data_IF_529710142843
#
_entry.id   IF_529710142843
#
_cell.length_a   1.000
_cell.length_b   1.000
_cell.length_c   1.000
_cell.angle_alpha   90.00
_cell.angle_beta   90.00
_cell.angle_gamma   90.00
#
_symmetry.space_group_name_H-M   'P 1'
#
loop_
_entity.id
_entity.type
_entity.pdbx_description
1 polymer ?
#
# COMPACT_ATOMS: atom_id res chain seq x y z
N UNK A 1 39.47 -49.04 -24.26
CA UNK A 1 39.72 -47.05 -24.30
C UNK A 1 38.69 -46.77 -25.22
N UNK A 2 38.46 -46.70 -26.24
CA UNK A 2 38.00 -45.76 -27.45
C UNK A 2 36.73 -45.79 -27.24
N UNK A 3 35.79 -46.39 -26.77
CA UNK A 3 34.48 -46.88 -26.28
C UNK A 3 33.71 -45.82 -25.31
N UNK A 4 34.56 -45.28 -24.12
CA UNK A 4 33.81 -44.41 -23.33
C UNK A 4 34.94 -42.85 -24.12
N UNK A 5 35.65 -42.59 -25.11
CA UNK A 5 35.28 -41.55 -25.84
C UNK A 5 34.53 -41.11 -26.85
N UNK A 6 34.02 -41.97 -27.50
CA UNK A 6 32.80 -42.15 -28.23
C UNK A 6 31.60 -41.92 -27.71
N UNK A 7 31.31 -42.12 -26.23
CA UNK A 7 30.24 -41.51 -25.81
C UNK A 7 30.00 -40.05 -25.26
N UNK A 8 31.67 -39.81 -25.52
CA UNK A 8 31.50 -38.23 -24.57
C UNK A 8 31.25 -37.66 -25.92
N UNK A 9 31.79 -37.96 -27.11
CA UNK A 9 31.60 -36.86 -28.23
C UNK A 9 29.98 -37.13 -28.81
N UNK A 10 29.26 -38.12 -28.43
CA UNK A 10 27.77 -38.18 -28.66
C UNK A 10 27.65 -36.82 -28.03
N UNK A 11 27.53 -36.86 -26.49
CA UNK A 11 27.01 -35.83 -25.57
C UNK A 11 27.32 -34.31 -25.92
N UNK A 12 28.36 -33.97 -26.25
CA UNK A 12 28.94 -32.74 -27.16
C UNK A 12 28.30 -32.39 -28.54
N UNK A 13 27.67 -33.36 -29.02
CA UNK A 13 27.32 -33.06 -30.81
C UNK A 13 25.40 -32.39 -30.35
N UNK A 14 24.74 -32.88 -28.94
CA UNK A 14 23.46 -32.73 -28.67
C UNK A 14 23.27 -31.32 -28.09
N UNK A 15 24.36 -30.69 -27.34
CA UNK A 15 24.12 -29.39 -27.18
C UNK A 15 23.83 -28.67 -28.41
N UNK A 16 22.99 -28.38 -29.13
CA UNK A 16 22.02 -27.11 -29.85
C UNK A 16 22.15 -25.76 -29.06
N UNK A 17 22.87 -25.27 -29.52
CA UNK A 17 23.31 -23.83 -29.00
C UNK A 17 21.87 -23.45 -29.39
N UNK A 18 21.11 -21.92 -28.81
CA UNK A 18 20.10 -21.18 -29.37
C UNK A 18 21.13 -20.20 -29.76
N UNK A 19 20.17 -19.58 -30.91
CA UNK A 19 20.85 -18.69 -32.03
C UNK A 19 20.31 -17.67 -31.40
N UNK A 20 21.33 -16.35 -31.87
CA UNK A 20 21.11 -15.17 -31.23
C UNK A 20 19.81 -14.58 -31.75
N UNK A 21 19.37 -14.92 -32.88
CA UNK A 21 17.93 -14.64 -33.53
C UNK A 21 17.08 -14.62 -32.52
N UNK A 22 16.71 -16.46 -32.13
CA UNK A 22 15.87 -16.63 -31.32
C UNK A 22 15.60 -15.80 -30.19
N UNK A 23 16.81 -15.38 -29.78
CA UNK A 23 16.84 -14.86 -28.37
C UNK A 23 16.40 -13.59 -28.40
N UNK A 24 17.11 -12.37 -29.93
CA UNK A 24 16.61 -11.43 -30.39
C UNK A 24 15.46 -11.34 -30.45
N UNK A 25 14.41 -12.19 -30.87
CA UNK A 25 13.15 -12.02 -31.09
C UNK A 25 12.27 -11.95 -29.65
N UNK A 26 12.42 -12.68 -28.83
CA UNK A 26 11.65 -12.73 -27.29
C UNK A 26 12.47 -11.46 -26.58
N UNK A 27 13.29 -10.69 -27.02
CA UNK A 27 13.59 -9.55 -26.36
C UNK A 27 12.84 -8.47 -26.56
N UNK A 28 12.78 -8.54 -28.31
CA UNK A 28 11.48 -7.77 -28.93
C UNK A 28 10.45 -7.53 -28.41
N UNK A 29 9.73 -8.70 -28.14
CA UNK A 29 8.40 -9.48 -27.92
C UNK A 29 8.22 -8.75 -25.87
N UNK A 30 9.05 -8.95 -25.62
CA UNK A 30 9.18 -8.63 -24.00
C UNK A 30 8.87 -7.09 -23.75
N UNK A 31 9.82 -6.42 -24.68
CA UNK A 31 10.18 -4.99 -24.95
C UNK A 31 8.57 -3.92 -25.19
N UNK A 32 8.07 -4.90 -26.21
CA UNK A 32 6.63 -4.17 -26.52
C UNK A 32 5.77 -4.46 -25.54
N UNK A 33 5.81 -5.87 -25.03
CA UNK A 33 4.84 -6.04 -23.95
C UNK A 33 5.36 -4.89 -22.52
N UNK A 34 6.33 -5.18 -22.33
CA UNK A 34 7.12 -4.14 -21.07
C UNK A 34 6.32 -2.53 -21.31
N UNK A 35 6.78 -1.95 -22.51
CA UNK A 35 6.37 -0.42 -22.66
C UNK A 35 4.85 -0.44 -21.98
N UNK A 36 4.17 -1.05 -22.68
CA UNK A 36 2.88 -1.06 -22.24
C UNK A 36 1.94 -1.27 -20.48
N UNK A 37 2.80 -2.14 -20.53
CA UNK A 37 2.23 -3.24 -19.18
C UNK A 37 2.77 -2.67 -17.91
N UNK A 38 4.02 -2.16 -17.88
CA UNK A 38 5.15 -0.72 -16.75
C UNK A 38 3.70 0.21 -16.48
N UNK A 39 3.47 1.04 -17.15
CA UNK A 39 2.53 2.50 -17.03
C UNK A 39 1.49 1.81 -16.36
N UNK A 40 0.80 0.94 -16.78
CA UNK A 40 -0.55 0.49 -16.42
C UNK A 40 -0.53 -0.34 -15.56
N UNK A 41 0.04 -0.97 -14.80
CA UNK A 41 0.81 -1.73 -13.77
C UNK A 41 1.16 -0.21 -12.28
N UNK A 42 1.82 0.55 -13.00
CA UNK A 42 2.36 1.45 -11.92
C UNK A 42 1.04 2.23 -11.29
N UNK A 43 0.14 2.77 -12.28
CA UNK A 43 -0.91 3.29 -12.11
C UNK A 43 -2.12 2.74 -11.70
N UNK A 44 -2.44 1.50 -11.69
CA UNK A 44 -3.40 0.47 -11.12
C UNK A 44 -2.35 0.41 -9.48
N UNK A 45 -1.28 -0.07 -9.10
CA UNK A 45 -0.38 0.29 -7.84
C UNK A 45 -0.74 1.47 -7.17
N UNK A 46 -0.48 2.98 -7.54
CA UNK A 46 -1.00 3.80 -7.01
C UNK A 46 -2.57 3.64 -6.68
N UNK A 47 -3.25 3.50 -7.49
CA UNK A 47 -4.91 3.57 -7.12
C UNK A 47 -5.10 2.63 -6.29
N UNK A 48 -4.77 1.38 -6.01
CA UNK A 48 -4.53 0.40 -5.12
C UNK A 48 -4.14 0.46 -3.45
N UNK A 49 -2.73 1.20 -3.52
CA UNK A 49 -2.58 2.15 -2.64
C UNK A 49 -3.19 3.19 -2.01
N UNK A 50 -3.67 4.14 -2.71
CA UNK A 50 -4.30 5.53 -2.13
C UNK A 50 -6.09 4.58 -1.34
N UNK A 51 -6.57 3.49 -2.65
CA UNK A 51 -7.80 3.07 -1.85
C UNK A 51 -7.52 2.31 -0.42
N UNK A 52 -5.97 1.21 0.01
CA UNK A 52 -5.42 0.57 0.81
C UNK A 52 -5.52 1.65 2.22
N UNK A 53 -4.42 3.45 1.85
CA UNK A 53 -4.75 4.06 2.68
C UNK A 53 -6.17 4.65 3.25
N UNK A 54 -7.42 4.85 2.65
CA UNK A 54 -8.46 5.30 2.73
C UNK A 54 -9.40 4.30 3.51
N UNK A 55 -8.59 3.11 3.30
CA UNK A 55 -9.31 1.60 4.49
C UNK A 55 -8.31 2.12 5.99
N UNK A 56 -7.10 2.40 5.72
CA UNK A 56 -6.42 2.38 6.71
C UNK A 56 -7.36 3.65 7.55
N UNK A 57 -7.77 4.74 6.98
CA UNK A 57 -8.10 5.64 7.51
C UNK A 57 -9.61 5.71 8.30
N UNK A 58 -10.23 4.81 7.48
CA UNK A 58 -11.79 4.06 7.65
C UNK A 58 -11.89 2.96 8.81
N UNK A 59 -10.61 2.15 9.14
CA UNK A 59 -9.89 1.60 10.52
C UNK A 59 -9.71 1.79 11.64
N UNK A 60 -9.30 3.47 11.28
CA UNK A 60 -8.83 4.54 12.36
C UNK A 60 -9.80 5.15 13.15
N UNK A 61 -10.76 5.60 12.26
CA UNK A 61 -12.19 6.23 12.41
C UNK A 61 -12.73 5.34 13.29
N UNK A 62 -13.07 4.12 12.68
CA UNK A 62 -14.14 3.22 13.82
C UNK A 62 -13.42 2.51 15.06
N UNK A 63 -12.54 2.55 15.10
CA UNK A 63 -11.51 2.53 16.49
C UNK A 63 -11.73 3.41 17.58
N UNK A 64 -11.30 4.70 16.59
CA UNK A 64 -11.51 6.04 17.69
C UNK A 64 -12.96 6.02 18.23
N UNK A 65 -14.08 5.59 17.33
CA UNK A 65 -15.46 6.00 17.44
C UNK A 65 -15.64 4.60 18.80
N UNK A 66 -15.28 3.80 18.45
CA UNK A 66 -15.26 2.51 19.35
C UNK A 66 -15.06 2.78 20.90
N UNK A 67 -13.83 3.41 20.66
CA UNK A 67 -12.84 4.35 21.80
C UNK A 67 -13.97 5.58 22.64
N UNK A 68 -13.85 6.58 21.94
CA UNK A 68 -15.37 7.40 22.05
C UNK A 68 -16.22 6.96 22.80
N UNK A 69 -17.12 5.73 22.60
CA UNK A 69 -18.37 5.17 23.02
C UNK A 69 -18.35 4.85 24.39
N UNK A 70 -17.22 4.25 24.70
CA UNK A 70 -16.96 3.49 25.65
C UNK A 70 -16.10 4.41 26.74
N UNK A 71 -15.79 4.96 26.34
CA UNK A 71 -14.70 6.61 27.45
C UNK A 71 -16.09 7.89 27.96
N UNK A 72 -16.92 7.69 26.96
CA UNK A 72 -17.76 9.52 26.99
C UNK A 72 -19.18 9.01 26.85
N UNK A 73 -19.51 7.84 27.66
CA UNK A 73 -20.59 7.37 28.49
C UNK A 73 -21.74 7.43 27.23
N UNK A 74 -21.71 6.46 26.08
CA UNK A 74 -22.64 6.52 24.58
C UNK A 74 -22.35 7.58 23.66
N UNK A 75 -21.32 9.00 23.91
CA UNK A 75 -21.24 10.31 22.79
C UNK A 75 -19.86 9.38 21.80
N UNK A 76 -20.49 10.04 20.72
CA UNK A 76 -19.75 10.15 19.42
C UNK A 76 -18.65 11.32 19.22
N UNK A 77 -17.70 11.93 19.73
CA UNK A 77 -16.77 13.00 20.29
C UNK A 77 -15.77 13.54 20.47
N UNK A 78 -15.24 14.06 20.47
CA UNK A 78 -13.52 14.41 20.62
C UNK A 78 -12.42 13.63 19.59
N UNK A 79 -11.33 14.16 19.89
CA UNK A 79 -10.29 14.39 19.34
C UNK A 79 -9.30 12.92 20.18
N UNK A 80 -8.47 12.03 19.03
CA UNK A 80 -8.40 11.19 19.57
C UNK A 80 -6.86 10.71 18.70
N UNK A 81 -6.33 10.66 19.59
CA UNK A 81 -4.17 10.15 18.95
C UNK A 81 -4.37 9.14 18.68
N UNK A 82 -3.74 8.62 18.03
CA UNK A 82 -3.29 7.33 17.70
C UNK A 82 -2.69 6.28 18.93
N UNK A 83 -1.78 7.17 19.29
CA UNK A 83 -0.88 6.77 20.98
C UNK A 83 -2.12 6.64 21.70
N UNK A 84 -3.24 6.54 21.81
CA UNK A 84 -4.10 7.01 22.57
C UNK A 84 -4.89 5.27 22.50
N UNK A 85 -5.21 5.15 21.30
CA UNK A 85 -6.41 3.95 20.43
C UNK A 85 -4.98 3.02 20.86
N UNK A 86 -3.95 2.95 20.51
CA UNK A 86 -3.10 1.71 20.70
C UNK A 86 -2.77 1.41 22.24
N UNK A 87 -2.67 1.93 22.91
CA UNK A 87 -2.39 2.11 24.39
C UNK A 87 -3.96 1.25 25.13
N UNK A 88 -5.10 2.00 24.61
CA UNK A 88 -5.79 1.37 25.36
C UNK A 88 -6.98 0.30 24.48
N UNK A 89 -6.07 -0.22 23.42
CA UNK A 89 -6.01 -1.85 22.48
C UNK A 89 -7.84 -1.90 21.80
N UNK A 90 -7.59 -0.29 21.30
CA UNK A 90 -8.94 -0.31 19.98
C UNK A 90 -7.91 -0.60 18.06
N UNK A 91 -6.68 -0.69 18.47
CA UNK A 91 -6.21 -0.63 17.36
C UNK A 91 -4.89 -1.09 17.50
N UNK A 92 -4.29 -1.99 16.81
CA UNK A 92 -2.94 -2.47 16.87
C UNK A 92 -1.44 -1.68 16.51
N UNK A 93 -0.57 -1.59 17.12
CA UNK A 93 0.65 -0.31 17.09
C UNK A 93 1.11 -1.54 16.15
N UNK A 94 1.96 -0.11 15.29
CA UNK A 94 2.67 -0.62 14.06
C UNK A 94 1.89 -0.28 12.40
N UNK A 95 0.70 0.41 12.94
CA UNK A 95 -0.03 1.05 11.55
C UNK A 95 1.39 1.64 10.44
N UNK A 96 0.93 1.17 8.95
CA UNK A 96 2.26 2.17 8.04
C UNK A 96 1.17 2.09 7.11
N UNK A 97 1.62 3.06 6.55
CA UNK A 97 0.89 3.98 4.94
C UNK A 97 1.36 2.79 4.04
N UNK A 98 -0.04 2.57 3.31
CA UNK A 98 0.61 1.55 2.13
C UNK A 98 1.35 1.75 1.06
N UNK A 99 1.75 3.37 0.96
CA UNK A 99 2.14 3.87 -0.38
C UNK A 99 3.78 3.83 -0.21
N UNK A 100 4.08 4.61 1.03
CA UNK A 100 5.40 4.95 1.40
C UNK A 100 5.73 3.52 2.13
N UNK A 101 5.38 2.94 2.76
CA UNK A 101 5.90 1.72 3.83
C UNK A 101 6.32 1.76 4.81
N UNK A 102 6.56 3.41 5.28
CA UNK A 102 6.80 3.92 6.90
C UNK A 102 5.45 3.62 7.39
N UNK A 103 5.92 3.79 9.05
CA UNK A 103 5.03 3.81 10.24
C UNK A 103 4.26 4.63 10.17
N UNK A 104 2.93 4.86 10.69
CA UNK A 104 2.36 6.02 10.55
C UNK A 104 2.69 6.73 12.33
N UNK A 105 2.53 7.91 12.56
CA UNK A 105 3.35 8.57 13.67
C UNK A 105 2.38 8.74 14.40
N UNK A 106 2.65 8.79 15.95
CA UNK A 106 1.50 8.37 17.38
C UNK A 106 0.59 9.63 17.12
N UNK A 107 1.39 11.10 16.43
CA UNK A 107 0.73 12.09 16.27
C UNK A 107 -0.59 11.92 15.28
N UNK A 108 -1.07 10.80 14.97
CA UNK A 108 -1.77 10.66 13.55
C UNK A 108 -3.18 11.07 14.81
N UNK A 109 -4.32 11.96 14.31
CA UNK A 109 -5.81 12.10 14.73
C UNK A 109 -6.55 11.94 14.05
N UNK A 110 -7.61 11.67 15.04
CA UNK A 110 -9.21 11.41 14.54
C UNK A 110 -9.99 12.49 14.98
N UNK A 111 -10.92 13.05 14.43
CA UNK A 111 -11.64 14.38 14.93
C UNK A 111 -13.29 14.05 14.83
N UNK A 112 -13.64 13.06 15.90
CA UNK A 112 -15.30 12.49 15.74
C UNK A 112 -16.36 13.89 16.06
N UNK A 113 -17.27 14.18 15.26
CA UNK A 113 -17.97 15.23 15.34
C UNK A 113 -17.78 16.35 14.51
N UNK A 114 -16.33 16.31 13.78
CA UNK A 114 -16.99 16.72 12.05
C UNK A 114 -17.32 16.28 11.08
N UNK A 115 -18.28 16.87 10.58
CA UNK A 115 -19.46 16.71 9.54
C UNK A 115 -19.18 17.77 8.25
N UNK A 116 -19.50 16.66 7.78
CA UNK A 116 -19.28 17.42 5.95
C UNK A 116 -17.79 17.29 5.60
N UNK A 117 -17.84 18.61 4.93
CA UNK A 117 -16.52 18.71 4.62
C UNK A 117 -15.12 18.98 5.73
N UNK A 118 -15.67 19.12 6.88
CA UNK A 118 -14.53 18.91 8.08
C UNK A 118 -13.84 17.85 8.02
N UNK A 119 -12.32 17.89 8.40
CA UNK A 119 -11.52 17.48 8.57
C UNK A 119 -11.76 16.09 10.03
N UNK A 120 -11.78 14.82 9.06
CA UNK A 120 -12.38 13.63 10.27
C UNK A 120 -10.95 12.58 10.66
N UNK A 121 -10.03 12.99 9.67
CA UNK A 121 -8.76 11.33 10.31
C UNK A 121 -7.66 12.85 9.89
N UNK A 122 -6.49 12.56 10.12
CA UNK A 122 -5.44 13.56 9.68
C UNK A 122 -4.59 11.97 10.07
N UNK A 123 -3.75 11.44 9.28
CA UNK A 123 -2.77 10.73 8.90
C UNK A 123 -1.37 11.09 9.06
N UNK A 124 -0.74 11.35 9.93
CA UNK A 124 1.13 11.62 9.66
C UNK A 124 2.08 9.83 9.67
N UNK A 125 2.38 10.41 8.21
CA UNK A 125 3.26 9.50 7.92
C UNK A 125 4.38 9.83 8.71
N UNK A 126 5.43 8.97 9.44
CA UNK A 126 6.68 9.54 10.08
C UNK A 126 7.74 9.49 8.76
N UNK A 127 8.54 10.56 8.65
CA UNK A 127 9.10 11.21 7.64
C UNK A 127 8.97 11.48 6.53
N UNK A 128 7.18 11.53 6.37
CA UNK A 128 6.85 11.65 4.76
C UNK A 128 5.90 12.48 5.11
N UNK A 129 4.76 12.24 4.37
CA UNK A 129 3.68 12.99 4.52
C UNK A 129 2.49 13.05 5.55
N UNK A 130 1.87 14.27 5.64
CA UNK A 130 0.40 14.74 6.36
C UNK A 130 -0.69 14.18 5.04
N UNK A 131 -1.53 13.36 5.49
CA UNK A 131 -2.60 12.97 4.74
C UNK A 131 -4.00 13.13 5.44
N UNK A 132 -4.97 14.38 5.38
CA UNK A 132 -5.90 14.43 6.15
C UNK A 132 -7.49 14.12 4.84
N UNK A 133 -8.25 13.06 5.71
CA UNK A 133 -9.06 12.92 5.26
C UNK A 133 -10.73 13.61 5.62
N UNK A 134 -11.37 13.68 4.77
CA UNK A 134 -12.98 14.67 5.44
C UNK A 134 -14.02 13.63 5.23
N UNK A 135 -15.46 14.02 5.84
CA UNK A 135 -16.33 13.31 6.31
C UNK A 135 -16.65 12.13 5.03
N UNK A 136 -16.91 13.17 3.90
CA UNK A 136 -17.29 12.84 2.52
C UNK A 136 -16.60 11.94 1.56
N UNK A 137 -14.81 12.28 1.98
CA UNK A 137 -13.96 11.15 1.65
C UNK A 137 -13.92 10.04 2.03
N UNK A 138 -13.98 9.60 3.25
CA UNK A 138 -13.48 8.72 3.88
C UNK A 138 -15.21 7.93 3.26
N UNK A 139 -16.52 8.48 3.14
CA UNK A 139 -17.51 7.71 2.75
C UNK A 139 -17.55 7.63 1.32
N UNK A 140 -16.80 7.48 0.58
CA UNK A 140 -17.08 7.67 -0.92
C UNK A 140 -15.34 6.75 -0.94
N UNK A 141 -14.22 6.23 -0.20
CA UNK A 141 -13.39 5.97 -0.49
C UNK A 141 -12.18 6.71 -1.11
N UNK A 142 -12.64 8.19 -0.88
CA UNK A 142 -11.84 8.66 -1.72
C UNK A 142 -10.33 8.94 -1.44
N UNK A 143 -9.24 9.04 -2.17
CA UNK A 143 -7.64 9.16 -1.74
C UNK A 143 -8.03 10.87 -0.85
N UNK A 144 -7.26 10.62 0.05
CA UNK A 144 -7.05 11.78 1.26
C UNK A 144 -6.15 12.57 0.51
N UNK A 145 -6.60 13.80 1.23
CA UNK A 145 -5.70 15.10 0.69
C UNK A 145 -4.31 15.45 1.22
N UNK A 146 -3.28 15.12 0.61
CA UNK A 146 -2.40 16.00 1.33
C UNK A 146 -1.81 17.08 1.77
N UNK A 147 -1.37 17.38 2.94
CA UNK A 147 -1.28 18.75 3.36
C UNK A 147 0.25 18.42 3.11
N UNK A 148 0.44 20.21 3.09
CA UNK A 148 1.99 20.83 3.02
C UNK A 148 2.37 20.55 4.80
#
# INVERSE_FOLDING_TARGET
MIALIQRFQRLRKEEKGITLVELLAVIVIIGVIAAIAVPLITGLLDDTKANARSATANQLYEAARLRSIAKNNGEITGTHKLSELVADKYIQSGLTDPKSGNTLADTTTVNLGATGTATVVTLVVTGGDTITFNATDLKNSKPGTKVP
#
